data_IF_560751334120
#
_entry.id   IF_560751334120
#
_cell.length_a   1.000
_cell.length_b   1.000
_cell.length_c   1.000
_cell.angle_alpha   90.00
_cell.angle_beta   90.00
_cell.angle_gamma   90.00
#
_symmetry.space_group_name_H-M   'P 1'
#
loop_
_entity.id
_entity.type
_entity.pdbx_description
1 polymer ?
#
# COMPACT_ATOMS: atom_id res chain seq x y z
N UNK A 1 15.92 38.84 -16.69
CA UNK A 1 15.49 37.70 -15.67
C UNK A 1 14.81 38.47 -14.84
N UNK A 2 14.84 39.17 -14.24
CA UNK A 2 14.05 39.46 -12.87
C UNK A 2 12.33 39.81 -13.26
N UNK A 3 12.35 39.96 -14.64
CA UNK A 3 11.34 40.50 -15.50
C UNK A 3 10.38 38.86 -15.46
N UNK A 4 11.22 37.76 -15.68
CA UNK A 4 10.43 36.35 -16.52
C UNK A 4 10.11 35.82 -14.73
N UNK A 5 10.86 35.90 -13.82
CA UNK A 5 10.46 35.62 -12.33
C UNK A 5 9.17 35.58 -11.50
N UNK A 6 9.16 37.36 -12.05
CA UNK A 6 7.60 38.54 -11.51
C UNK A 6 6.79 37.65 -11.95
N UNK A 7 6.96 37.33 -13.70
CA UNK A 7 5.69 37.38 -14.59
C UNK A 7 5.12 35.41 -14.37
N UNK A 8 6.23 34.79 -13.60
CA UNK A 8 5.96 33.45 -13.50
C UNK A 8 5.32 33.40 -12.10
N UNK A 9 5.71 34.56 -11.06
CA UNK A 9 4.95 34.24 -9.99
C UNK A 9 3.52 35.01 -9.67
N UNK A 10 3.46 35.82 -10.60
CA UNK A 10 1.92 36.57 -11.53
C UNK A 10 1.06 35.38 -11.45
N UNK A 11 1.41 34.91 -12.68
CA UNK A 11 0.73 33.69 -13.66
C UNK A 11 0.05 32.44 -12.50
N UNK A 12 1.28 31.99 -11.51
CA UNK A 12 1.17 31.23 -10.56
C UNK A 12 0.10 31.08 -9.36
N UNK A 13 0.21 32.83 -8.94
CA UNK A 13 -1.00 33.11 -8.13
C UNK A 13 -2.26 33.24 -8.61
N UNK A 14 -2.14 33.34 -10.37
CA UNK A 14 -3.64 33.67 -10.66
C UNK A 14 -3.85 32.90 -10.68
N UNK A 15 -3.23 31.52 -11.31
CA UNK A 15 -3.39 30.13 -11.34
C UNK A 15 -4.16 29.22 -10.15
N UNK A 16 -3.30 29.15 -9.01
CA UNK A 16 -4.18 28.84 -7.56
C UNK A 16 -5.54 29.55 -7.69
N UNK A 17 -5.16 31.01 -7.41
CA UNK A 17 -6.74 32.02 -7.19
C UNK A 17 -7.67 30.70 -8.28
N UNK A 18 -7.61 30.92 -9.50
CA UNK A 18 -8.63 30.16 -10.38
C UNK A 18 -8.72 28.98 -9.79
N UNK A 19 -8.14 27.79 -9.84
CA UNK A 19 -8.41 26.71 -8.83
C UNK A 19 -8.99 26.89 -7.41
N UNK A 20 -8.55 27.53 -6.31
CA UNK A 20 -9.28 27.93 -5.41
C UNK A 20 -10.77 28.11 -5.52
N UNK A 21 -11.34 29.45 -6.48
CA UNK A 21 -12.28 29.55 -6.76
C UNK A 21 -13.38 28.72 -7.41
N UNK A 22 -12.40 27.58 -8.38
CA UNK A 22 -13.30 26.71 -8.83
C UNK A 22 -14.02 25.18 -7.65
N UNK A 23 -13.27 25.13 -6.55
CA UNK A 23 -13.83 24.56 -5.77
C UNK A 23 -14.61 24.80 -4.82
N UNK A 24 -14.46 25.99 -4.76
CA UNK A 24 -15.06 26.82 -3.57
C UNK A 24 -16.43 26.56 -4.32
N UNK A 25 -16.55 26.95 -5.80
CA UNK A 25 -18.00 27.25 -6.36
C UNK A 25 -18.33 25.38 -6.67
N UNK A 26 -16.91 24.69 -6.57
CA UNK A 26 -17.90 23.17 -6.74
C UNK A 26 -18.59 22.58 -5.63
N UNK A 27 -17.66 23.14 -4.34
CA UNK A 27 -18.21 22.85 -2.95
C UNK A 27 -19.61 23.63 -2.84
N UNK A 28 -19.97 24.65 -3.24
CA UNK A 28 -20.98 25.44 -3.11
C UNK A 28 -22.00 24.42 -3.88
N UNK A 29 -22.02 23.93 -4.80
CA UNK A 29 -22.64 23.43 -6.22
C UNK A 29 -23.27 22.22 -5.28
N UNK A 30 -22.43 21.14 -4.71
CA UNK A 30 -22.69 19.99 -4.05
C UNK A 30 -23.68 20.10 -3.01
N UNK A 31 -23.34 21.22 -2.49
CA UNK A 31 -24.20 21.96 -0.98
C UNK A 31 -25.74 22.12 -1.58
N UNK A 32 -25.69 23.07 -2.68
CA UNK A 32 -27.13 23.19 -3.27
C UNK A 32 -27.65 21.46 -3.19
N UNK A 33 -27.07 20.88 -4.23
CA UNK A 33 -26.90 19.82 -4.18
C UNK A 33 -27.93 18.75 -3.08
N UNK A 34 -27.20 18.62 -1.99
CA UNK A 34 -27.81 18.07 -0.73
C UNK A 34 -28.72 19.05 -0.59
N UNK A 35 -29.06 20.45 -0.54
CA UNK A 35 -30.43 20.99 -0.21
C UNK A 35 -31.53 21.00 -0.91
N UNK A 36 -31.50 20.60 -2.23
CA UNK A 36 -32.50 20.39 -3.08
C UNK A 36 -32.91 18.64 -3.13
N UNK A 37 -31.92 18.00 -2.75
CA UNK A 37 -32.35 16.61 -2.46
C UNK A 37 -33.25 16.24 -1.49
N UNK A 38 -32.86 16.55 0.02
CA UNK A 38 -33.75 17.31 0.81
C UNK A 38 -35.21 17.46 0.61
N UNK A 39 -35.19 18.39 -0.54
CA UNK A 39 -36.54 19.20 -0.37
C UNK A 39 -37.07 18.31 -1.52
N UNK A 40 -36.78 17.61 -2.36
CA UNK A 40 -37.38 16.50 -3.34
C UNK A 40 -38.69 15.15 -2.14
N UNK A 41 -38.16 14.90 -1.13
CA UNK A 41 -38.39 14.37 -0.22
C UNK A 41 -39.78 14.76 -0.24
N UNK A 42 -39.92 16.72 0.21
CA UNK A 42 -41.43 17.29 0.03
C UNK A 42 -42.09 17.30 -1.08
N UNK A 43 -41.34 17.47 -1.98
CA UNK A 43 -41.91 17.55 -3.48
C UNK A 43 -42.55 16.10 -4.13
N UNK A 44 -41.87 14.93 -3.45
CA UNK A 44 -42.80 13.69 -3.90
C UNK A 44 -44.18 13.54 -3.89
N UNK A 45 -44.46 14.25 -2.70
CA UNK A 45 -46.36 14.46 -1.84
C UNK A 45 -46.90 14.95 -2.77
N UNK A 46 -45.94 16.18 -4.15
CA UNK A 46 -47.21 16.69 -5.40
C UNK A 46 -46.84 15.78 -5.91
N UNK A 47 -47.72 14.81 -7.29
CA UNK A 47 -47.82 14.33 -8.23
C UNK A 47 -47.72 15.10 -9.33
N UNK A 48 -46.77 15.85 -9.97
CA UNK A 48 -46.70 15.91 -11.48
C UNK A 48 -45.50 16.23 -12.22
N UNK A 49 -45.13 15.06 -12.79
CA UNK A 49 -43.83 14.60 -13.18
C UNK A 49 -43.34 15.96 -14.57
N UNK A 50 -44.31 17.12 -14.79
CA UNK A 50 -43.96 17.59 -16.08
C UNK A 50 -43.62 19.05 -15.89
N UNK A 51 -43.36 19.57 -14.77
CA UNK A 51 -43.03 21.07 -14.71
C UNK A 51 -41.26 20.85 -14.00
N UNK A 52 -40.52 21.17 -14.40
CA UNK A 52 -38.99 21.44 -14.12
C UNK A 52 -39.48 22.30 -13.21
N UNK A 53 -39.14 21.75 -11.85
CA UNK A 53 -39.05 22.80 -10.19
C UNK A 53 -37.97 24.36 -11.09
N UNK A 54 -38.34 25.20 -10.29
CA UNK A 54 -38.07 26.68 -10.64
C UNK A 54 -36.24 26.45 -10.14
N UNK A 55 -36.28 25.66 -9.19
CA UNK A 55 -34.71 24.89 -8.79
C UNK A 55 -33.84 24.54 -9.18
N UNK A 56 -34.62 23.20 -10.58
CA UNK A 56 -33.97 22.49 -11.20
C UNK A 56 -33.27 23.00 -12.34
N UNK A 57 -34.12 24.10 -12.84
CA UNK A 57 -33.60 25.07 -13.73
C UNK A 57 -32.65 26.26 -13.42
N UNK A 58 -32.49 26.69 -12.12
CA UNK A 58 -31.34 27.19 -11.88
C UNK A 58 -30.14 26.52 -11.49
N UNK A 59 -30.12 25.59 -11.14
CA UNK A 59 -29.38 24.33 -10.77
C UNK A 59 -28.57 24.13 -12.23
N UNK A 60 -28.82 23.72 -13.36
CA UNK A 60 -28.82 23.64 -14.73
C UNK A 60 -28.20 24.62 -15.42
N UNK A 61 -28.62 25.78 -14.75
CA UNK A 61 -28.43 27.33 -15.54
C UNK A 61 -26.75 27.57 -14.89
N UNK A 62 -26.71 27.27 -13.45
CA UNK A 62 -25.73 27.71 -12.72
C UNK A 62 -24.38 26.95 -13.12
N UNK A 63 -25.22 25.01 -13.46
CA UNK A 63 -23.84 24.49 -13.95
C UNK A 63 -22.99 24.82 -15.04
N UNK A 64 -24.23 25.26 -15.99
CA UNK A 64 -23.48 25.67 -17.10
C UNK A 64 -22.43 26.58 -17.07
N UNK A 65 -23.10 27.89 -16.20
CA UNK A 65 -22.04 28.41 -15.79
C UNK A 65 -20.70 28.62 -15.56
N UNK A 66 -21.16 27.70 -14.63
CA UNK A 66 -19.81 26.85 -14.12
C UNK A 66 -18.45 26.66 -15.07
N UNK A 67 -19.59 25.71 -16.38
CA UNK A 67 -18.69 25.19 -16.88
C UNK A 67 -18.19 26.11 -18.03
N UNK A 68 -18.88 26.92 -18.39
CA UNK A 68 -18.81 28.16 -19.58
C UNK A 68 -17.60 29.07 -19.04
N UNK A 69 -17.67 29.41 -17.64
CA UNK A 69 -16.76 30.49 -16.66
C UNK A 69 -15.19 29.38 -16.98
N UNK A 70 -15.17 27.85 -16.48
CA UNK A 70 -14.13 26.83 -16.65
C UNK A 70 -13.49 26.89 -17.90
N UNK A 71 -14.00 26.61 -18.88
CA UNK A 71 -13.99 26.64 -20.29
C UNK A 71 -13.47 27.62 -21.58
N UNK A 72 -14.07 29.04 -20.49
CA UNK A 72 -13.24 30.60 -21.19
C UNK A 72 -12.14 31.30 -20.56
N UNK A 73 -12.05 31.18 -19.09
CA UNK A 73 -11.03 31.93 -18.20
C UNK A 73 -10.17 30.81 -18.02
N UNK A 74 -10.65 29.74 -17.31
CA UNK A 74 -9.23 28.50 -17.25
C UNK A 74 -8.76 28.34 -18.31
N UNK A 75 -9.14 27.50 -19.41
CA UNK A 75 -8.10 27.52 -20.45
C UNK A 75 -7.39 29.25 -20.70
N UNK A 76 -7.49 30.04 -20.95
CA UNK A 76 -6.46 31.55 -20.92
C UNK A 76 -5.50 31.30 -19.74
N UNK A 77 -5.49 31.08 -18.56
CA UNK A 77 -4.85 31.01 -17.35
C UNK A 77 -3.92 30.30 -17.60
N UNK A 78 -4.37 28.90 -17.82
CA UNK A 78 -3.58 27.36 -18.09
C UNK A 78 -2.39 27.66 -18.89
N UNK A 79 -2.98 28.13 -19.84
CA UNK A 79 -2.14 28.41 -21.40
C UNK A 79 -0.97 29.70 -20.94
N UNK A 80 -1.58 30.50 -20.20
CA UNK A 80 -0.44 31.16 -19.54
C UNK A 80 0.23 30.98 -18.85
N UNK A 81 -0.28 30.42 -17.69
CA UNK A 81 0.68 29.34 -16.85
C UNK A 81 1.92 28.74 -16.85
N UNK A 82 1.76 27.90 -18.66
CA UNK A 82 2.37 26.84 -18.86
C UNK A 82 3.50 28.02 -20.47
N UNK A 83 2.48 28.49 -20.71
CA UNK A 83 4.18 29.83 -21.33
C UNK A 83 4.82 30.07 -20.31
N UNK A 84 4.79 30.76 -19.30
CA UNK A 84 5.33 31.12 -17.86
C UNK A 84 6.37 30.13 -17.56
N UNK A 85 6.06 28.94 -17.41
CA UNK A 85 6.31 27.52 -17.01
C UNK A 85 7.53 27.53 -18.21
N UNK A 86 7.39 27.51 -19.19
CA UNK A 86 7.95 27.06 -20.02
C UNK A 86 9.40 28.28 -20.51
N UNK A 87 9.16 29.49 -19.82
CA UNK A 87 10.04 30.45 -20.00
C UNK A 87 11.42 30.88 -18.29
N UNK A 88 10.22 30.01 -17.78
CA UNK A 88 11.01 29.86 -16.41
C UNK A 88 12.19 28.68 -16.44
N UNK A 89 11.73 27.72 -17.09
CA UNK A 89 12.67 26.15 -17.24
C UNK A 89 13.61 26.65 -18.26
N UNK A 90 14.05 28.40 -18.63
CA UNK A 90 15.39 28.29 -18.77
C UNK A 90 16.44 29.41 -18.16
N UNK A 91 15.72 29.51 -17.20
CA UNK A 91 16.22 30.43 -15.56
C UNK A 91 16.85 29.25 -14.87
N UNK A 92 18.43 29.55 -14.05
CA UNK A 92 19.01 29.19 -13.15
C UNK A 92 18.15 29.00 -11.98
N UNK A 93 17.54 30.29 -11.70
CA UNK A 93 16.99 30.38 -10.67
C UNK A 93 15.73 29.47 -9.82
N UNK A 94 14.81 29.36 -11.28
CA UNK A 94 13.90 28.27 -11.17
C UNK A 94 14.12 27.02 -10.99
N UNK A 95 15.18 26.51 -12.05
CA UNK A 95 15.39 25.49 -11.93
C UNK A 95 16.39 25.01 -10.76
N UNK A 96 16.95 25.75 -9.57
CA UNK A 96 17.35 25.56 -8.30
C UNK A 96 16.63 24.99 -7.53
N UNK A 97 15.19 26.27 -7.50
CA UNK A 97 14.07 26.19 -6.84
C UNK A 97 13.38 24.97 -6.99
N UNK A 98 13.05 24.33 -7.78
CA UNK A 98 12.87 23.33 -8.42
C UNK A 98 13.24 21.67 -8.15
N UNK A 99 14.65 22.12 -8.42
CA UNK A 99 15.51 20.94 -8.49
C UNK A 99 15.50 20.36 -9.78
N UNK A 100 15.15 20.84 -10.81
CA UNK A 100 15.47 20.27 -12.09
C UNK A 100 16.88 20.74 -12.76
N UNK A 101 17.95 19.79 -13.02
CA UNK A 101 19.02 19.79 -13.00
C UNK A 101 19.60 19.61 -14.71
N UNK A 102 18.59 19.23 -16.03
CA UNK A 102 18.93 18.90 -17.09
C UNK A 102 17.45 20.08 -17.44
N UNK A 103 18.14 20.27 -19.13
CA UNK A 103 17.38 20.97 -19.73
C UNK A 103 16.08 20.11 -20.59
N UNK A 104 14.64 20.76 -20.11
CA UNK A 104 14.11 19.23 -20.81
C UNK A 104 13.74 19.93 -21.77
N UNK A 105 13.02 18.69 -22.56
CA UNK A 105 12.54 18.88 -24.20
C UNK A 105 11.24 19.64 -23.93
N UNK A 106 10.48 19.96 -25.27
CA UNK A 106 9.36 20.61 -25.02
C UNK A 106 8.03 19.46 -24.69
N UNK A 107 8.59 18.43 -25.43
CA UNK A 107 7.60 17.03 -24.63
C UNK A 107 7.45 16.70 -23.16
N UNK A 108 8.80 17.21 -22.63
CA UNK A 108 8.95 16.86 -20.90
C UNK A 108 7.88 17.73 -20.35
N UNK A 109 8.46 18.86 -20.61
CA UNK A 109 7.76 20.30 -20.28
C UNK A 109 6.69 20.37 -20.29
N UNK A 110 5.90 19.89 -21.36
CA UNK A 110 4.43 19.70 -21.21
C UNK A 110 4.11 18.45 -20.18
N UNK A 111 4.78 17.46 -20.46
CA UNK A 111 4.10 16.38 -19.20
C UNK A 111 4.25 16.69 -17.84
N UNK A 112 5.60 16.74 -17.93
CA UNK A 112 5.62 17.67 -16.11
C UNK A 112 4.39 18.79 -15.95
N UNK A 113 4.08 20.14 -16.93
CA UNK A 113 3.35 21.01 -16.39
C UNK A 113 2.02 20.22 -16.19
N UNK A 114 1.50 19.20 -17.14
CA UNK A 114 0.34 18.47 -16.95
C UNK A 114 0.31 17.81 -15.46
N UNK A 115 0.82 17.07 -15.11
CA UNK A 115 1.64 16.60 -13.95
C UNK A 115 1.17 17.40 -12.37
N UNK A 116 1.88 18.69 -12.33
CA UNK A 116 1.78 19.71 -11.17
C UNK A 116 0.24 20.22 -11.65
N UNK A 117 -0.15 20.04 -12.90
CA UNK A 117 -1.65 20.99 -12.69
C UNK A 117 -2.73 19.60 -12.12
N UNK A 118 -2.65 18.86 -12.28
CA UNK A 118 -3.25 17.54 -12.04
C UNK A 118 -3.18 17.68 -10.43
N UNK A 119 -1.80 17.45 -9.90
CA UNK A 119 -1.89 17.46 -8.44
C UNK A 119 -2.29 18.84 -7.63
N UNK A 120 -2.09 19.95 -8.30
CA UNK A 120 -2.45 21.14 -8.05
C UNK A 120 -4.21 21.55 -7.92
N UNK A 121 -4.55 20.84 -8.67
CA UNK A 121 -6.06 20.50 -8.88
C UNK A 121 -6.62 19.69 -7.84
N UNK A 122 -6.09 18.36 -7.46
CA UNK A 122 -6.72 17.67 -6.66
C UNK A 122 -6.24 17.99 -5.11
N UNK A 123 -4.97 18.92 -4.82
CA UNK A 123 -5.02 19.21 -3.56
C UNK A 123 -5.50 21.09 -3.28
N UNK A 124 -6.13 21.74 -4.02
CA UNK A 124 -6.41 22.88 -4.16
C UNK A 124 -7.46 22.96 -3.08
N UNK A 125 -8.42 22.50 -2.56
CA UNK A 125 -9.63 22.43 -1.11
C UNK A 125 -8.26 22.46 0.45
N UNK A 126 -7.54 21.79 0.23
CA UNK A 126 -6.56 22.09 1.41
C UNK A 126 -5.85 22.77 1.81
N UNK A 127 -5.41 23.74 0.54
CA UNK A 127 -4.78 25.04 0.44
C UNK A 127 -5.18 26.46 0.73
N UNK A 128 -4.66 26.92 2.10
CA UNK A 128 -4.78 28.21 2.77
C UNK A 128 -5.18 29.53 2.42
N UNK A 129 -5.80 30.43 2.85
CA UNK A 129 -6.56 31.34 1.45
C UNK A 129 -5.28 32.59 1.31
N UNK A 130 -4.42 32.36 2.70
CA UNK A 130 -3.05 33.29 1.98
C UNK A 130 -1.98 32.77 1.76
N UNK A 131 -2.26 31.14 1.04
CA UNK A 131 -1.30 30.74 0.61
C UNK A 131 -0.28 31.41 -0.73
N UNK A 132 0.72 31.60 -0.66
CA UNK A 132 1.85 31.90 -1.80
C UNK A 132 1.51 30.99 -3.15
N UNK A 133 0.90 31.16 -3.74
CA UNK A 133 0.61 30.37 -5.20
C UNK A 133 2.08 29.92 -5.83
N UNK A 134 2.96 30.65 -5.87
CA UNK A 134 4.43 30.59 -6.51
C UNK A 134 5.08 29.38 -5.50
N UNK A 135 5.50 29.52 -4.50
CA UNK A 135 5.66 27.94 -3.28
C UNK A 135 4.96 27.12 -3.69
N UNK A 136 3.82 27.32 -3.64
CA UNK A 136 2.80 25.91 -3.92
C UNK A 136 3.29 25.49 -5.32
N UNK A 137 3.12 26.67 -6.42
CA UNK A 137 3.87 25.33 -7.53
C UNK A 137 4.93 24.73 -7.74
N UNK A 138 6.69 25.69 -7.05
CA UNK A 138 7.21 25.36 -6.94
C UNK A 138 7.56 23.74 -6.58
N UNK A 139 6.58 23.87 -5.09
CA UNK A 139 6.64 22.44 -4.41
C UNK A 139 6.11 21.26 -5.69
N UNK A 140 4.66 22.06 -6.05
CA UNK A 140 4.20 20.69 -6.96
C UNK A 140 5.14 20.53 -8.12
N UNK A 141 6.03 21.06 -8.49
CA UNK A 141 7.42 20.72 -9.36
C UNK A 141 8.19 19.90 -9.11
N UNK A 142 8.38 20.37 -7.98
CA UNK A 142 9.63 19.39 -6.99
C UNK A 142 9.11 17.93 -6.93
N UNK A 143 7.76 17.89 -6.43
CA UNK A 143 6.57 16.36 -6.15
C UNK A 143 6.65 16.23 -7.52
N UNK A 144 6.62 16.36 -8.09
CA UNK A 144 5.93 16.20 -9.96
C UNK A 144 7.35 15.62 -10.61
N UNK A 145 8.77 15.90 -10.13
CA UNK A 145 9.72 15.25 -10.48
C UNK A 145 10.03 14.05 -9.50
N UNK A 146 9.69 14.15 -8.19
CA UNK A 146 9.56 12.78 -8.03
C UNK A 146 8.53 11.48 -8.46
N UNK A 147 9.27 10.95 -9.11
CA UNK A 147 8.09 9.27 -9.41
C UNK A 147 7.60 9.43 -8.99
N UNK A 148 6.08 9.15 -9.44
CA UNK A 148 5.00 8.37 -8.84
C UNK A 148 5.35 7.08 -8.47
N UNK A 149 4.35 6.66 -7.74
CA UNK A 149 4.61 5.51 -6.88
C UNK A 149 4.00 4.60 -7.87
N UNK A 150 3.45 5.50 -8.87
CA UNK A 150 3.10 4.42 -10.19
C UNK A 150 4.04 4.06 -11.25
N UNK A 151 4.88 5.32 -11.56
CA UNK A 151 5.72 5.06 -12.33
C UNK A 151 7.32 4.41 -11.74
N UNK A 152 7.75 4.44 -10.84
CA UNK A 152 8.26 3.69 -10.11
C UNK A 152 7.92 1.89 -9.86
N UNK A 153 6.54 1.86 -9.61
CA UNK A 153 5.99 0.49 -9.38
C UNK A 153 5.93 0.06 -11.18
N UNK A 154 5.22 1.18 -11.58
CA UNK A 154 6.09 0.27 -13.79
C UNK A 154 7.42 0.54 -14.01
N UNK A 155 8.44 0.37 -13.31
CA UNK A 155 9.87 0.37 -13.42
C UNK A 155 10.25 1.29 -14.63
N UNK A 156 9.83 2.33 -15.05
CA UNK A 156 9.59 3.65 -16.45
C UNK A 156 10.51 4.67 -15.98
N UNK A 157 11.07 4.70 -14.43
CA UNK A 157 12.02 5.38 -14.13
C UNK A 157 12.46 5.27 -12.54
N UNK A 158 13.64 5.27 -12.42
CA UNK A 158 14.18 4.93 -11.30
C UNK A 158 13.76 6.18 -10.22
N UNK A 159 13.68 5.57 -8.70
CA UNK A 159 13.05 6.94 -7.44
C UNK A 159 13.94 7.24 -7.36
N UNK A 160 15.26 6.63 -7.85
CA UNK A 160 16.88 7.09 -6.84
C UNK A 160 17.59 8.18 -7.15
N UNK A 161 17.46 8.39 -8.98
CA UNK A 161 18.03 9.49 -9.43
C UNK A 161 17.45 9.64 -11.02
N UNK A 162 16.21 9.29 -10.82
CA UNK A 162 15.17 9.70 -12.31
C UNK A 162 16.03 9.12 -14.03
N UNK A 163 16.41 8.04 -13.64
CA UNK A 163 17.19 7.78 -14.74
C UNK A 163 15.95 6.81 -15.16
N UNK A 164 16.21 6.30 -16.64
CA UNK A 164 15.61 5.23 -17.36
C UNK A 164 16.15 3.68 -17.00
N UNK A 165 15.77 2.89 -16.63
CA UNK A 165 15.76 1.67 -16.07
C UNK A 165 16.37 0.66 -17.48
N UNK A 166 16.96 -0.50 -17.37
CA UNK A 166 17.35 -1.20 -18.65
C UNK A 166 17.01 -2.97 -18.55
N UNK A 167 16.55 -3.56 -19.27
CA UNK A 167 16.80 -5.00 -18.93
C UNK A 167 18.12 -5.40 -18.73
N UNK A 168 18.91 -5.83 -17.69
CA UNK A 168 19.73 -6.40 -18.15
C UNK A 168 20.22 -8.33 -17.45
N UNK A 169 21.02 -9.04 -17.55
CA UNK A 169 21.23 -10.07 -17.13
C UNK A 169 21.55 -10.27 -15.45
N UNK A 170 21.46 -11.11 -14.87
CA UNK A 170 21.37 -10.57 -13.36
C UNK A 170 23.09 -11.16 -13.14
N UNK A 171 23.91 -11.92 -14.06
CA UNK A 171 25.40 -11.96 -14.36
C UNK A 171 26.32 -10.70 -14.75
N UNK A 172 25.41 -10.12 -15.21
CA UNK A 172 26.07 -9.14 -15.88
C UNK A 172 25.63 -7.92 -14.39
N UNK A 173 24.56 -7.80 -14.06
CA UNK A 173 24.29 -6.68 -12.93
C UNK A 173 25.21 -7.57 -11.64
N UNK A 174 25.15 -8.12 -11.15
CA UNK A 174 25.73 -8.49 -9.74
C UNK A 174 27.07 -9.08 -9.69
N UNK A 175 27.35 -9.22 -11.05
CA UNK A 175 28.72 -9.92 -11.73
C UNK A 175 29.34 -11.66 -11.66
N UNK A 176 30.54 -12.34 -11.86
CA UNK A 176 30.87 -13.32 -11.94
C UNK A 176 30.71 -13.81 -10.15
N UNK A 177 29.95 -15.34 -9.93
CA UNK A 177 29.47 -15.89 -9.11
C UNK A 177 28.07 -16.18 -8.58
N UNK A 178 27.26 -15.24 -9.40
CA UNK A 178 25.92 -15.57 -9.34
C UNK A 178 25.28 -16.34 -10.19
N UNK A 179 24.73 -17.52 -9.92
CA UNK A 179 24.27 -18.84 -10.43
C UNK A 179 23.50 -18.14 -11.28
N UNK A 180 23.94 -18.23 -12.55
CA UNK A 180 23.10 -17.71 -13.73
C UNK A 180 22.29 -18.12 -14.73
N UNK A 181 21.21 -19.46 -13.54
CA UNK A 181 20.29 -20.36 -14.32
C UNK A 181 19.45 -19.26 -14.72
N UNK A 182 18.97 -17.75 -14.12
CA UNK A 182 17.68 -17.75 -14.82
C UNK A 182 17.70 -16.47 -13.90
N UNK A 183 17.55 -15.43 -15.20
CA UNK A 183 16.86 -14.12 -14.58
C UNK A 183 17.34 -12.59 -15.03
N UNK A 184 16.68 -12.17 -15.94
CA UNK A 184 17.28 -10.75 -15.81
C UNK A 184 16.41 -9.95 -14.88
N UNK A 185 17.38 -8.49 -14.23
CA UNK A 185 17.18 -7.54 -13.19
C UNK A 185 16.39 -6.31 -14.33
N UNK A 186 15.61 -5.40 -13.85
CA UNK A 186 15.33 -4.37 -14.31
C UNK A 186 16.47 -3.35 -13.34
N UNK A 187 17.27 -2.43 -14.21
CA UNK A 187 18.37 -2.00 -13.29
C UNK A 187 18.82 -0.57 -14.09
N UNK A 188 19.23 0.05 -13.08
CA UNK A 188 19.46 1.28 -13.32
C UNK A 188 20.94 1.68 -12.84
N UNK A 189 21.61 2.86 -13.81
CA UNK A 189 22.98 2.89 -13.81
C UNK A 189 23.24 3.32 -11.77
N UNK A 190 22.74 3.87 -11.13
CA UNK A 190 22.96 3.89 -10.11
C UNK A 190 23.06 3.11 -8.98
N UNK A 191 22.70 1.83 -9.90
CA UNK A 191 22.52 0.59 -8.42
C UNK A 191 21.62 0.05 -8.26
N UNK A 192 20.29 0.97 -8.08
CA UNK A 192 19.13 0.36 -8.15
C UNK A 192 18.34 -0.48 -9.07
N UNK A 193 17.66 -1.80 -8.70
CA UNK A 193 17.22 -2.32 -9.56
C UNK A 193 16.02 -2.91 -9.00
N UNK A 194 15.25 -4.04 -9.56
CA UNK A 194 14.40 -4.59 -9.01
C UNK A 194 13.89 -6.05 -10.04
N UNK A 195 13.20 -7.10 -9.79
CA UNK A 195 13.73 -8.36 -9.95
C UNK A 195 12.66 -8.39 -11.10
N UNK A 196 12.67 -9.27 -12.39
CA UNK A 196 11.63 -9.50 -13.26
C UNK A 196 10.98 -11.20 -13.19
N UNK A 197 9.81 -11.18 -13.27
CA UNK A 197 9.25 -12.26 -13.50
C UNK A 197 9.64 -13.34 -14.77
N UNK A 198 9.04 -14.17 -14.94
CA UNK A 198 9.34 -15.30 -16.12
C UNK A 198 8.26 -14.51 -17.65
N UNK A 199 7.68 -13.82 -16.86
CA UNK A 199 6.52 -13.67 -17.74
C UNK A 199 6.97 -12.04 -18.16
N UNK A 200 7.98 -11.72 -17.50
CA UNK A 200 8.82 -10.35 -17.98
C UNK A 200 8.59 -8.91 -17.49
N UNK A 201 7.30 -9.46 -15.90
CA UNK A 201 7.14 -8.34 -15.84
C UNK A 201 7.82 -7.80 -14.38
N UNK A 202 7.94 -6.53 -14.07
CA UNK A 202 8.66 -6.17 -12.78
C UNK A 202 7.47 -7.22 -11.81
N UNK A 203 8.84 -7.40 -10.85
CA UNK A 203 8.46 -7.67 -9.60
C UNK A 203 8.62 -7.31 -8.21
N UNK A 204 7.66 -5.80 -7.67
CA UNK A 204 7.99 -4.93 -6.47
C UNK A 204 7.95 -3.64 -7.42
N UNK A 205 8.67 -2.48 -6.43
CA UNK A 205 9.59 -1.83 -6.75
C UNK A 205 11.21 -1.68 -7.08
N UNK A 206 11.77 -0.54 -7.49
CA UNK A 206 13.18 -0.41 -7.85
C UNK A 206 13.60 0.05 -6.43
N UNK A 207 14.60 -0.77 -5.98
CA UNK A 207 14.96 -0.66 -4.65
C UNK A 207 16.86 -1.01 -4.68
N UNK A 208 17.18 -0.14 -4.11
CA UNK A 208 18.73 0.08 -3.82
C UNK A 208 19.14 -1.07 -2.91
N UNK A 209 20.45 -1.72 -2.60
CA UNK A 209 21.16 -2.86 -2.25
C UNK A 209 20.31 -2.71 -0.42
N UNK A 210 20.19 -1.53 -0.23
CA UNK A 210 19.94 -1.55 1.57
C UNK A 210 18.70 -1.83 1.49
N UNK A 211 17.53 -1.28 0.48
CA UNK A 211 16.46 -1.65 1.05
C UNK A 211 15.89 -3.26 0.66
N UNK A 212 16.34 -3.49 -1.03
CA UNK A 212 16.25 -4.83 -1.10
C UNK A 212 16.67 -5.90 0.74
N UNK A 213 17.92 -5.52 1.12
CA UNK A 213 18.34 -6.33 2.65
C UNK A 213 16.99 -6.10 3.43
N UNK A 214 16.63 -4.85 3.32
CA UNK A 214 15.88 -4.41 4.67
C UNK A 214 14.68 -5.42 4.70
N UNK A 215 13.96 -5.11 3.34
CA UNK A 215 12.58 -6.08 2.75
C UNK A 215 12.60 -7.69 2.64
N UNK A 216 14.38 -8.33 2.60
CA UNK A 216 14.37 -9.76 2.57
C UNK A 216 14.38 -9.63 4.31
N UNK A 217 14.62 -8.96 5.39
CA UNK A 217 14.65 -9.18 6.82
C UNK A 217 13.04 -8.82 7.17
N UNK A 218 12.08 -8.33 6.56
CA UNK A 218 10.49 -8.37 6.02
C UNK A 218 10.06 -9.62 6.09
N UNK A 219 10.68 -10.14 4.86
CA UNK A 219 10.30 -11.74 4.75
C UNK A 219 10.48 -12.48 5.73
N UNK A 220 11.61 -12.63 6.23
CA UNK A 220 11.79 -13.22 7.79
C UNK A 220 10.90 -13.22 9.17
N UNK A 221 10.77 -11.87 8.69
CA UNK A 221 9.74 -11.26 9.97
C UNK A 221 8.02 -12.26 9.87
N UNK A 222 7.77 -11.88 8.64
CA UNK A 222 6.43 -12.53 8.41
C UNK A 222 6.76 -13.90 8.57
N UNK A 223 7.54 -14.49 8.40
CA UNK A 223 7.37 -16.22 8.78
C UNK A 223 7.98 -16.63 10.40
N UNK A 224 8.70 -15.34 10.50
CA UNK A 224 8.66 -15.67 12.24
C UNK A 224 7.16 -15.46 12.91
N UNK A 225 6.84 -14.15 12.59
CA UNK A 225 5.62 -14.50 12.61
C UNK A 225 4.49 -15.26 12.62
N UNK A 226 4.23 -16.24 11.55
CA UNK A 226 3.83 -17.53 11.39
C UNK A 226 4.07 -18.18 12.33
N UNK A 227 5.24 -18.30 12.51
CA UNK A 227 5.52 -19.34 13.81
C UNK A 227 5.41 -18.81 14.90
N UNK A 228 5.31 -17.90 15.50
CA UNK A 228 5.50 -17.40 16.79
C UNK A 228 4.10 -17.44 17.32
N UNK A 229 2.96 -16.58 16.56
CA UNK A 229 1.70 -16.53 16.55
C UNK A 229 0.78 -17.68 16.71
N UNK A 230 1.27 -19.03 15.76
CA UNK A 230 0.57 -19.17 14.73
C UNK A 230 -0.42 -19.12 14.03
N UNK A 231 -0.07 -18.14 13.04
CA UNK A 231 -1.16 -17.75 12.02
C UNK A 231 -0.57 -18.53 10.68
N UNK A 232 -1.41 -18.17 9.61
CA UNK A 232 -1.41 -18.38 8.21
C UNK A 232 0.25 -17.45 7.71
N UNK A 233 0.76 -17.69 6.36
CA UNK A 233 1.51 -16.56 5.68
C UNK A 233 -0.18 -15.46 5.13
N UNK A 234 -0.84 -15.77 5.04
CA UNK A 234 -1.96 -14.90 4.55
C UNK A 234 -2.51 -13.88 5.42
N UNK A 235 -2.69 -14.14 7.18
CA UNK A 235 -3.01 -13.28 7.87
C UNK A 235 -1.79 -12.84 8.06
N UNK A 236 -0.59 -13.16 7.84
CA UNK A 236 0.82 -12.37 8.49
C UNK A 236 0.85 -11.53 7.41
N UNK A 237 0.82 -11.83 5.94
CA UNK A 237 0.27 -10.48 4.85
C UNK A 237 -0.51 -9.87 5.39
N UNK A 238 -1.58 -9.96 5.64
CA UNK A 238 -2.62 -9.17 5.76
C UNK A 238 -2.91 -8.02 6.89
N UNK A 239 -1.78 -8.72 8.15
CA UNK A 239 -0.98 -7.94 9.12
C UNK A 239 -0.53 -6.80 8.39
N UNK A 240 0.40 -7.01 7.72
CA UNK A 240 1.82 -6.20 7.43
C UNK A 240 0.75 -5.28 6.58
N UNK A 241 0.01 -5.64 5.65
CA UNK A 241 -1.20 -4.86 4.74
C UNK A 241 -1.82 -3.90 5.79
N UNK A 242 -2.10 -4.21 6.88
CA UNK A 242 -3.04 -3.02 7.41
C UNK A 242 -2.03 -2.04 8.21
N UNK A 243 -0.48 -2.41 8.50
CA UNK A 243 0.73 -1.46 9.05
C UNK A 243 0.84 -0.83 8.16
N UNK A 244 0.92 -1.05 6.94
CA UNK A 244 1.35 -0.22 5.85
C UNK A 244 0.59 0.50 5.16
N UNK A 245 -0.59 0.21 5.11
CA UNK A 245 -1.54 0.98 4.24
C UNK A 245 -1.51 0.30 3.04
N UNK A 246 -0.30 -0.74 2.38
CA UNK A 246 -0.18 -1.41 1.17
C UNK A 246 -0.57 -2.91 1.02
N UNK A 247 -0.84 -2.86 -0.15
CA UNK A 247 -1.48 -4.42 -0.31
C UNK A 247 -1.02 -5.29 -0.68
N UNK A 248 -0.97 -6.30 0.73
CA UNK A 248 0.19 -7.14 0.47
C UNK A 248 -0.98 -8.27 0.19
N UNK A 249 -0.67 -9.71 -0.60
CA UNK A 249 -1.49 -10.59 -0.59
C UNK A 249 -0.72 -11.91 -0.37
N UNK A 250 0.74 -11.86 -0.80
CA UNK A 250 1.57 -12.44 -1.23
C UNK A 250 3.11 -12.11 -0.78
N UNK A 251 3.80 -12.98 -0.04
CA UNK A 251 5.43 -12.79 0.32
C UNK A 251 6.05 -11.94 -1.07
N UNK A 252 5.63 -12.61 -1.85
CA UNK A 252 6.36 -11.33 -3.33
C UNK A 252 6.17 -10.13 -3.27
N UNK A 253 4.68 -9.65 -2.62
CA UNK A 253 4.08 -8.13 -2.37
C UNK A 253 5.36 -6.96 -1.39
N UNK A 254 5.81 -8.10 -0.99
CA UNK A 254 6.65 -7.21 0.26
C UNK A 254 8.02 -6.71 -0.53
N UNK A 255 7.70 -6.78 -1.54
CA UNK A 255 9.24 -6.19 -2.76
C UNK A 255 8.66 -4.89 -3.15
N UNK A 256 6.53 -4.26 -2.50
CA UNK A 256 6.52 -2.66 -2.68
C UNK A 256 6.79 -1.82 -1.18
N UNK A 257 7.39 -2.65 -0.64
CA UNK A 257 7.37 -1.87 0.80
C UNK A 257 8.64 -1.27 0.19
N UNK A 258 8.50 0.01 1.17
CA UNK A 258 9.73 0.95 1.30
C UNK A 258 10.70 0.92 2.32
N UNK A 259 11.29 1.83 2.73
CA UNK A 259 12.22 1.73 4.05
C UNK A 259 11.48 1.98 4.97
N UNK A 260 10.03 3.26 5.27
CA UNK A 260 9.69 3.57 6.10
C UNK A 260 8.56 2.43 6.50
N UNK A 261 7.99 1.37 5.71
CA UNK A 261 7.02 0.40 5.79
C UNK A 261 7.60 -0.56 6.38
N UNK A 262 9.13 -0.88 5.76
CA UNK A 262 10.11 -1.63 6.52
C UNK A 262 10.49 -1.26 8.03
N UNK A 263 10.76 -0.46 8.01
CA UNK A 263 10.54 0.11 9.71
C UNK A 263 9.87 -0.08 10.74
N UNK A 264 8.61 0.78 10.04
CA UNK A 264 6.66 0.16 10.90
C UNK A 264 6.92 -1.15 11.16
N UNK A 265 7.06 -2.01 9.85
CA UNK A 265 7.04 -3.87 10.17
C UNK A 265 7.70 -4.07 11.24
N UNK A 266 9.41 -3.34 11.65
CA UNK A 266 10.18 -3.76 12.02
C UNK A 266 9.94 -3.83 13.63
N UNK A 267 9.13 -2.48 13.96
CA UNK A 267 8.91 -2.07 15.38
C UNK A 267 8.23 -2.61 15.87
N UNK A 268 6.58 -2.92 15.01
CA UNK A 268 5.30 -3.75 15.41
C UNK A 268 5.99 -5.27 15.59
N UNK A 269 6.86 -5.62 14.70
CA UNK A 269 7.25 -7.35 15.12
C UNK A 269 7.90 -7.24 16.57
N UNK A 270 8.74 -6.24 16.67
CA UNK A 270 9.05 -6.35 17.89
C UNK A 270 8.51 -5.89 19.34
N UNK A 271 7.37 -5.18 19.38
CA UNK A 271 5.97 -5.29 20.39
C UNK A 271 5.45 -6.43 20.04
N UNK A 272 5.09 -6.96 19.53
CA UNK A 272 4.45 -8.28 19.34
C UNK A 272 5.41 -9.15 20.10
N UNK A 273 6.59 -9.23 19.90
CA UNK A 273 7.73 -10.17 21.03
C UNK A 273 7.87 -9.71 22.33
N UNK A 274 7.64 -8.75 22.67
CA UNK A 274 7.22 -7.99 24.16
C UNK A 274 6.27 -8.92 24.70
N UNK A 275 5.30 -8.08 23.87
CA UNK A 275 3.84 -8.94 24.45
C UNK A 275 3.62 -10.28 24.74
N UNK A 276 4.13 -10.97 23.56
CA UNK A 276 4.27 -12.37 23.74
C UNK A 276 4.88 -12.98 24.77
N UNK A 277 6.15 -12.40 25.48
CA UNK A 277 7.14 -12.79 26.37
C UNK A 277 6.39 -12.63 27.76
N UNK A 278 5.31 -11.08 27.70
CA UNK A 278 4.48 -11.05 28.78
C UNK A 278 3.33 -11.83 29.04
N UNK A 279 2.86 -12.35 27.49
CA UNK A 279 1.61 -13.19 27.58
C UNK A 279 1.62 -14.67 28.82
N UNK A 280 0.81 -14.55 29.66
CA UNK A 280 0.47 -15.68 30.41
C UNK A 280 -0.30 -16.85 29.77
N UNK A 281 0.86 -17.72 28.89
CA UNK A 281 -0.36 -18.99 28.48
C UNK A 281 -0.28 -20.40 28.79
N UNK A 282 -1.71 -20.31 29.36
CA UNK A 282 -1.87 -21.89 29.65
C UNK A 282 -2.08 -22.77 28.85
N UNK A 283 -1.25 -23.77 28.42
CA UNK A 283 -1.16 -24.85 27.77
C UNK A 283 -1.99 -26.28 28.16
N UNK A 284 -2.50 -27.23 27.34
CA UNK A 284 -3.37 -28.19 27.83
C UNK A 284 -2.40 -28.94 28.36
N UNK A 285 -2.69 -29.96 29.51
CA UNK A 285 -2.08 -31.18 30.04
C UNK A 285 -2.65 -31.86 29.73
N UNK A 286 -3.99 -32.29 29.78
CA UNK A 286 -4.80 -33.77 29.41
C UNK A 286 -5.63 -33.16 27.67
N UNK A 287 -6.09 -34.49 27.04
CA UNK A 287 -6.94 -34.46 26.21
C UNK A 287 -8.04 -33.59 26.09
N UNK A 288 -8.87 -33.53 27.66
CA UNK A 288 -10.43 -32.75 27.21
C UNK A 288 -9.47 -31.59 27.00
N UNK A 289 -9.06 -30.94 28.05
CA UNK A 289 -8.34 -29.62 28.16
C UNK A 289 -7.52 -29.25 26.37
N UNK A 290 -6.98 -30.12 26.05
CA UNK A 290 -6.61 -30.12 24.22
C UNK A 290 -7.80 -30.00 23.54
N UNK A 291 -8.98 -30.55 23.97
CA UNK A 291 -10.32 -30.23 22.53
C UNK A 291 -10.80 -28.85 23.07
N UNK A 292 -10.82 -28.33 24.47
CA UNK A 292 -11.31 -27.95 24.99
C UNK A 292 -10.04 -26.28 24.22
N UNK A 293 -9.07 -25.99 24.08
CA UNK A 293 -8.38 -25.35 23.56
C UNK A 293 -8.84 -25.20 22.34
N UNK A 294 -9.17 -25.94 21.35
CA UNK A 294 -9.45 -26.24 20.08
C UNK A 294 -10.72 -25.24 19.64
N UNK A 295 -11.86 -25.99 20.39
CA UNK A 295 -12.93 -25.04 20.54
C UNK A 295 -13.01 -23.66 20.84
N UNK A 296 -11.61 -23.23 21.74
CA UNK A 296 -11.27 -21.78 21.75
C UNK A 296 -11.05 -21.02 21.14
N UNK A 297 -10.40 -21.94 19.25
CA UNK A 297 -9.67 -21.10 18.47
C UNK A 297 -8.82 -21.36 18.32
N UNK A 298 -7.81 -22.24 19.49
CA UNK A 298 -6.44 -22.59 19.20
C UNK A 298 -6.11 -23.29 17.82
N UNK A 299 -5.08 -23.42 17.55
CA UNK A 299 -4.52 -24.05 16.56
C UNK A 299 -3.38 -24.95 16.65
N UNK A 300 -2.75 -25.49 15.89
CA UNK A 300 -1.53 -26.51 16.28
C UNK A 300 -1.20 -26.59 15.23
N UNK A 301 0.44 -26.93 14.62
CA UNK A 301 1.64 -27.07 13.37
C UNK A 301 2.21 -28.82 13.59
N UNK A 302 2.14 -29.21 12.98
CA UNK A 302 2.94 -30.43 12.74
C UNK A 302 4.74 -29.68 12.85
N UNK A 303 5.02 -30.15 13.96
CA UNK A 303 6.54 -30.14 13.76
C UNK A 303 7.86 -31.48 13.41
N UNK A 304 8.55 -31.38 13.05
CA UNK A 304 9.49 -32.44 12.91
C UNK A 304 9.99 -33.33 13.93
N UNK A 305 11.07 -34.31 13.84
CA UNK A 305 11.49 -34.88 15.03
C UNK A 305 12.38 -34.44 15.75
N UNK A 306 13.10 -32.50 15.39
CA UNK A 306 14.12 -31.96 16.39
C UNK A 306 12.76 -30.52 16.70
N UNK A 307 11.91 -31.00 16.48
CA UNK A 307 10.92 -29.28 17.14
C UNK A 307 10.59 -28.22 15.89
N UNK A 308 11.64 -28.64 14.37
CA UNK A 308 11.23 -27.47 13.43
C UNK A 308 9.45 -27.82 12.89
N UNK A 309 8.93 -26.44 12.82
CA UNK A 309 7.40 -26.62 11.98
C UNK A 309 7.91 -27.31 11.06
N UNK A 310 6.76 -27.97 10.38
CA UNK A 310 7.00 -28.72 9.05
C UNK A 310 6.61 -27.68 8.18
N UNK A 311 5.85 -26.41 8.61
CA UNK A 311 5.00 -25.62 8.04
C UNK A 311 3.96 -25.78 7.33
N UNK A 312 3.25 -26.90 8.28
CA UNK A 312 1.43 -27.27 8.22
C UNK A 312 1.00 -26.86 9.13
N UNK A 313 0.28 -25.56 9.24
CA UNK A 313 -0.15 -24.97 10.42
C UNK A 313 -1.95 -25.29 9.90
N UNK A 314 -2.53 -25.94 11.11
CA UNK A 314 -4.01 -26.58 10.81
C UNK A 314 -4.61 -25.80 11.81
N UNK A 315 -5.94 -25.26 10.77
CA UNK A 315 -6.81 -24.10 11.23
C UNK A 315 -8.00 -25.06 11.95
N UNK A 316 -8.34 -25.21 13.09
CA UNK A 316 -9.38 -26.27 13.36
C UNK A 316 -10.73 -25.52 13.09
N UNK A 317 -12.00 -25.98 12.12
CA UNK A 317 -13.16 -25.66 11.83
C UNK A 317 -14.33 -26.36 12.47
N UNK A 318 -13.94 -27.74 13.14
CA UNK A 318 -14.95 -28.05 13.66
C UNK A 318 -13.77 -29.31 15.05
N UNK A 319 -15.04 -29.43 16.04
CA UNK A 319 -14.36 -30.10 16.95
C UNK A 319 -14.93 -31.22 17.16
N UNK A 320 -15.04 -32.54 17.06
CA UNK A 320 -15.46 -33.02 17.59
C UNK A 320 -14.79 -34.33 19.16
N UNK A 321 -15.71 -34.85 19.54
CA UNK A 321 -14.95 -35.71 20.56
C UNK A 321 -13.75 -36.29 20.43
N UNK A 322 -13.05 -36.62 19.25
CA UNK A 322 -11.57 -37.40 19.08
C UNK A 322 -11.07 -37.10 17.74
N UNK A 323 -12.06 -36.14 16.99
CA UNK A 323 -11.31 -36.04 15.57
C UNK A 323 -11.67 -34.51 15.81
N UNK A 324 -10.52 -33.77 14.95
CA UNK A 324 -10.26 -31.70 14.76
C UNK A 324 -10.59 -32.22 13.66
N UNK A 325 -11.75 -31.53 12.74
CA UNK A 325 -12.10 -30.83 11.25
C UNK A 325 -10.49 -29.99 10.90
N UNK A 326 -9.88 -29.93 10.31
CA UNK A 326 -9.20 -28.78 10.24
C UNK A 326 -8.81 -28.20 8.99
N UNK A 327 -8.89 -26.88 8.39
CA UNK A 327 -8.82 -26.68 7.29
C UNK A 327 -6.70 -26.46 7.44
N UNK A 328 -6.20 -26.98 6.03
CA UNK A 328 -4.92 -26.83 5.57
C UNK A 328 -4.86 -26.26 4.09
N UNK A 329 -4.40 -25.33 3.86
CA UNK A 329 -4.47 -24.58 2.54
C UNK A 329 -5.82 -24.60 2.01
N UNK A 330 -6.37 -25.17 0.98
CA UNK A 330 -7.28 -25.41 -0.16
C UNK A 330 -8.50 -26.50 0.42
N UNK A 331 -7.21 -27.67 1.20
CA UNK A 331 -8.27 -28.62 2.11
C UNK A 331 -8.82 -29.00 3.53
N UNK A 332 -10.13 -29.68 3.38
CA UNK A 332 -10.57 -29.82 5.12
C UNK A 332 -10.38 -31.49 4.91
N UNK A 333 -9.43 -31.67 6.26
CA UNK A 333 -9.65 -32.86 6.53
C UNK A 333 -9.60 -33.05 7.79
N UNK A 334 -10.22 -34.50 8.64
CA UNK A 334 -10.38 -35.08 9.82
C UNK A 334 -8.37 -35.10 10.55
N UNK A 335 -8.41 -34.68 11.30
CA UNK A 335 -7.01 -35.54 12.23
C UNK A 335 -7.94 -35.79 13.79
N UNK A 336 -7.62 -37.11 13.56
CA UNK A 336 -8.13 -38.16 14.61
C UNK A 336 -6.91 -37.65 16.29
N UNK A 337 -7.57 -38.09 17.44
CA UNK A 337 -7.08 -37.16 18.51
C UNK A 337 -7.99 -38.30 19.56
N UNK A 338 -7.32 -39.55 19.31
CA UNK A 338 -8.66 -41.00 20.33
C UNK A 338 -7.88 -40.72 21.46
N UNK A 339 -9.23 -40.97 22.45
CA UNK A 339 -8.57 -41.07 23.93
C UNK A 339 -7.75 -41.55 24.28
N UNK A 340 -7.52 -43.12 24.04
CA UNK A 340 -7.09 -44.05 24.38
C UNK A 340 -5.35 -44.01 23.59
N UNK A 341 -4.98 -42.51 23.53
CA UNK A 341 -3.41 -42.78 22.63
C UNK A 341 -2.62 -42.28 24.15
N UNK A 342 -1.55 -42.32 23.96
CA UNK A 342 -0.75 -41.49 24.85
C UNK A 342 -0.14 -40.02 24.38
N UNK A 343 -0.48 -39.26 25.36
CA UNK A 343 -0.42 -37.95 24.96
C UNK A 343 0.60 -37.35 25.85
N UNK A 344 1.76 -36.87 25.37
CA UNK A 344 2.40 -36.30 25.97
C UNK A 344 2.86 -34.62 25.97
N UNK A 345 2.07 -34.11 27.05
CA UNK A 345 2.61 -32.51 27.26
C UNK A 345 3.85 -31.82 27.93
N UNK A 346 4.01 -30.64 27.04
CA UNK A 346 5.52 -29.92 27.58
C UNK A 346 5.02 -28.87 26.85
N UNK A 347 4.66 -27.43 27.97
CA UNK A 347 3.80 -26.46 27.45
C UNK A 347 3.80 -26.10 25.96
N UNK A 348 3.92 -25.91 25.10
CA UNK A 348 4.10 -25.64 23.70
C UNK A 348 3.60 -26.97 23.29
N UNK A 349 4.01 -27.83 23.10
CA UNK A 349 4.70 -29.15 22.32
C UNK A 349 3.85 -30.26 23.05
N UNK A 350 2.82 -30.67 21.94
CA UNK A 350 2.15 -31.99 22.11
C UNK A 350 3.31 -33.11 21.69
N UNK A 351 3.06 -33.93 22.02
CA UNK A 351 3.46 -35.34 21.43
C UNK A 351 2.63 -36.56 21.87
N UNK A 352 2.30 -37.20 20.45
CA UNK A 352 1.31 -38.18 20.63
C UNK A 352 2.06 -39.55 19.94
N UNK A 353 2.44 -40.74 20.92
CA UNK A 353 2.69 -41.99 20.30
C UNK A 353 1.45 -42.81 20.23
N UNK A 354 1.64 -43.07 19.10
CA UNK A 354 0.14 -44.44 18.81
C UNK A 354 1.46 -45.70 18.88
N UNK A 355 0.28 -46.43 19.49
CA UNK A 355 0.54 -48.45 19.58
C UNK A 355 1.47 -48.74 18.50
N UNK A 356 1.73 -48.38 17.07
CA UNK A 356 2.65 -48.79 16.54
C UNK A 356 4.50 -48.51 16.30
N UNK A 357 4.49 -47.30 17.63
CA UNK A 357 6.02 -46.98 18.07
C UNK A 357 5.87 -45.39 16.91
N UNK A 358 5.14 -44.80 16.11
CA UNK A 358 4.77 -43.97 15.32
C UNK A 358 4.97 -42.70 16.51
N UNK A 359 5.68 -41.65 16.23
CA UNK A 359 5.49 -40.38 17.07
C UNK A 359 5.22 -39.56 16.03
N UNK A 360 4.07 -38.62 16.70
CA UNK A 360 3.88 -37.51 16.23
C UNK A 360 3.66 -36.80 17.06
N UNK A 361 4.53 -34.82 16.59
CA UNK A 361 4.53 -33.72 17.25
C UNK A 361 4.08 -32.71 16.54
N UNK A 362 3.57 -31.59 17.27
CA UNK A 362 2.42 -30.87 17.44
C UNK A 362 3.01 -29.53 18.21
N UNK A 363 3.44 -28.23 17.62
CA UNK A 363 2.97 -27.32 18.40
C UNK A 363 1.73 -26.74 18.62
N UNK A 364 1.36 -26.41 19.69
CA UNK A 364 -0.29 -25.89 20.19
C UNK A 364 0.27 -24.01 20.27
N UNK A 365 -0.97 -23.40 19.79
CA UNK A 365 -0.81 -21.76 19.80
C UNK A 365 -2.28 -21.55 20.19
N UNK A 366 -2.51 -20.56 21.62
CA UNK A 366 -3.57 -20.31 21.80
C UNK A 366 -4.17 -18.71 20.97
N UNK A 367 -5.84 -18.77 21.62
CA UNK A 367 -6.46 -17.54 20.59
C UNK A 367 -5.85 -16.17 20.97
N UNK A 368 -5.08 -15.94 22.27
CA UNK A 368 -4.68 -14.97 22.77
C UNK A 368 -3.23 -14.85 22.13
N UNK A 369 -2.22 -15.87 22.01
CA UNK A 369 -1.48 -15.57 21.21
C UNK A 369 -1.48 -14.54 19.68
N UNK A 370 -2.89 -14.98 19.10
CA UNK A 370 -3.33 -14.54 17.78
C UNK A 370 -3.87 -13.36 17.78
N UNK A 371 -4.21 -12.73 19.39
CA UNK A 371 -4.74 -11.45 19.29
C UNK A 371 -3.73 -10.40 19.61
N UNK A 372 -3.00 -10.97 19.84
CA UNK A 372 -1.78 -9.76 19.84
C UNK A 372 -1.47 -9.18 18.71
N UNK A 373 -1.88 -9.50 17.25
CA UNK A 373 -1.65 -9.03 16.19
C UNK A 373 -3.19 -8.07 15.71
N UNK A 374 -4.05 -8.15 16.77
CA UNK A 374 -5.06 -7.25 16.24
C UNK A 374 -5.57 -6.16 17.79
N UNK A 375 -4.91 -6.38 18.57
CA UNK A 375 -4.88 -5.30 20.01
C UNK A 375 -3.74 -4.79 20.02
#
# INVERSE_FOLDING_TARGET
>A
MITEEKELRKVANNLILVLIMSEQFRQGLDSFDALLSMSDYEQRAFENPTVMSPFSAAKEHLRSSVEEFKKTYGASVISAAYEAFKAALSTDEFCADTGIKNALTKSEAATLFNKVFEQLSASVGELPEEADGYAVFVESVRNSLTPSDEDAENGNICPYCGGTPTKISRAEFFGDGVDDTNGCVWACECGAYADISSDGKIIGTMADRALHAERKVIKGILFETTRTVGITVFEACSWVSRLTGRRIRQVQDIEFLNAENCRAVKDEFKRIKERLTQLEVQYPSNHKELMELFEGGGRFAAVNAYGYKTGRLFVPIDVGKEAVRVRFKKTVQDIMFPRDLNYHFSGAMLTIMHPTGKCEKFRLYTKEQRMILYG
#
